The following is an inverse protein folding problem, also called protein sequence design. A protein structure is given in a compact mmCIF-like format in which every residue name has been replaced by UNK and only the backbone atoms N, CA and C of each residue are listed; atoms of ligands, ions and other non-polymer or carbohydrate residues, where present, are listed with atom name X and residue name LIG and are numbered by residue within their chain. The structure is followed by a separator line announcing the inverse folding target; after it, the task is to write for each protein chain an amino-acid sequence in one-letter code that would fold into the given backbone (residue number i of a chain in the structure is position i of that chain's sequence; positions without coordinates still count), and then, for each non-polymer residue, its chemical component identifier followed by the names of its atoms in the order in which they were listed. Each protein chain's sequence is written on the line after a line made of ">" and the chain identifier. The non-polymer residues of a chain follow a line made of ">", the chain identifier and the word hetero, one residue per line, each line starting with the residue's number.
data_IF_062254028299
#
_entry.id   IF_062254028299
#
_cell.length_a   1.000
_cell.length_b   1.000
_cell.length_c   1.000
_cell.angle_alpha   90.00
_cell.angle_beta   90.00
_cell.angle_gamma   90.00
#
_symmetry.space_group_name_H-M   'P 1'
#
loop_
_entity.id
_entity.type
_entity.pdbx_description
1 polymer ?
#
# COMPACT_ATOMS: atom_id res chain seq x y z
N UNK A 1 11.15 -13.83 -0.65
CA UNK A 1 10.34 -14.19 0.39
C UNK A 1 9.86 -14.30 1.67
N UNK A 2 8.62 -14.07 1.62
CA UNK A 2 8.06 -13.56 3.03
C UNK A 2 6.97 -14.23 3.51
N UNK A 3 6.40 -14.31 5.04
CA UNK A 3 5.33 -15.39 4.87
C UNK A 3 4.54 -14.14 5.93
N UNK A 4 4.74 -12.93 6.79
CA UNK A 4 3.97 -12.19 7.77
C UNK A 4 2.55 -12.16 7.50
N UNK A 5 1.56 -12.30 8.03
CA UNK A 5 0.14 -11.84 7.48
C UNK A 5 0.11 -10.87 7.38
N UNK A 6 -0.87 -10.86 6.19
CA UNK A 6 -1.56 -9.18 5.82
C UNK A 6 -2.55 -8.31 6.61
N UNK A 7 -1.90 -7.19 7.71
CA UNK A 7 -2.89 -6.37 8.27
C UNK A 7 -4.33 -6.10 7.82
N UNK A 8 -5.16 -6.17 8.58
CA UNK A 8 -6.32 -5.99 7.50
C UNK A 8 -6.91 -4.37 8.19
N UNK A 9 -6.35 -4.20 8.98
CA UNK A 9 -6.31 -2.50 9.64
C UNK A 9 -5.88 -1.71 8.80
N UNK A 10 -6.13 -0.27 8.44
CA UNK A 10 -5.17 0.58 8.24
C UNK A 10 -5.39 1.55 9.49
N UNK A 11 -3.44 2.37 9.01
CA UNK A 11 -3.27 3.57 10.52
C UNK A 11 -3.04 4.91 10.25
N UNK A 12 -3.45 5.54 11.00
CA UNK A 12 -2.81 7.31 10.28
C UNK A 12 -1.48 7.40 10.78
N UNK A 13 -0.66 7.97 10.07
CA UNK A 13 0.81 8.28 10.18
C UNK A 13 1.01 8.94 11.61
N UNK A 14 1.92 8.66 12.11
CA UNK A 14 2.17 9.96 13.64
C UNK A 14 3.10 10.19 13.38
N UNK A 15 4.21 9.83 12.45
CA UNK A 15 5.73 9.93 12.52
C UNK A 15 6.20 11.04 11.30
N UNK A 16 4.89 11.23 10.87
CA UNK A 16 4.94 12.76 10.03
C UNK A 16 5.68 13.98 10.20
N UNK A 17 6.54 14.33 9.77
CA UNK A 17 7.27 15.67 9.93
C UNK A 17 5.94 16.99 10.25
N UNK A 18 6.30 17.72 11.57
CA UNK A 18 5.76 18.90 11.61
C UNK A 18 5.47 19.75 10.56
N UNK A 19 4.20 20.19 10.26
CA UNK A 19 3.92 20.89 8.53
C UNK A 19 3.47 20.22 7.62
N UNK A 20 3.19 18.84 7.60
CA UNK A 20 2.87 18.02 6.86
C UNK A 20 1.47 17.39 7.02
N UNK A 21 0.39 17.67 6.15
CA UNK A 21 -0.63 17.50 6.09
C UNK A 21 -1.41 15.78 5.78
N UNK A 22 -0.63 14.96 6.63
CA UNK A 22 -1.48 13.83 6.79
C UNK A 22 -3.00 13.69 6.52
N UNK A 23 -3.07 12.31 6.27
CA UNK A 23 -4.69 12.38 6.07
C UNK A 23 -5.13 11.68 7.36
N UNK A 24 -6.44 12.27 7.60
CA UNK A 24 -7.56 12.53 8.90
C UNK A 24 -8.34 11.39 9.13
N UNK A 25 -8.39 10.65 8.42
CA UNK A 25 -9.31 9.44 8.36
C UNK A 25 -8.25 8.18 8.00
N UNK A 26 -9.07 6.69 8.39
CA UNK A 26 -9.26 5.65 7.54
C UNK A 26 -9.78 4.96 7.49
N UNK A 27 -11.13 5.61 7.25
CA UNK A 27 -12.39 5.25 6.35
C UNK A 27 -12.35 4.94 4.87
N UNK A 28 -13.06 3.90 4.47
CA UNK A 28 -13.05 3.45 3.22
C UNK A 28 -13.06 4.63 2.52
N UNK A 29 -12.72 4.67 1.14
CA UNK A 29 -12.44 6.29 0.51
C UNK A 29 -13.77 6.07 -0.62
N UNK A 30 -14.05 4.47 -0.72
CA UNK A 30 -15.83 4.50 -0.78
C UNK A 30 -16.82 5.50 -0.10
N UNK A 31 -16.73 5.59 1.14
CA UNK A 31 -17.39 6.36 1.41
C UNK A 31 -17.35 7.50 1.26
N UNK A 32 -16.61 8.39 0.81
CA UNK A 32 -16.42 9.80 0.11
C UNK A 32 -16.72 9.81 -1.46
N UNK A 33 -16.46 8.20 -2.29
CA UNK A 33 -16.62 8.38 -3.39
C UNK A 33 -16.64 6.86 -3.94
N UNK A 34 -17.87 6.12 -4.27
CA UNK A 34 -18.21 4.86 -4.53
C UNK A 34 -17.06 4.54 -5.76
N UNK A 35 -16.34 3.45 -6.09
CA UNK A 35 -15.76 2.59 -6.97
C UNK A 35 -14.17 2.96 -6.46
N UNK A 36 -14.04 3.86 -5.10
CA UNK A 36 -12.58 3.62 -5.06
C UNK A 36 -12.21 2.85 -3.73
N UNK A 37 -10.86 2.41 -4.31
CA UNK A 37 -10.35 1.73 -2.82
C UNK A 37 -9.19 2.36 -2.18
N UNK A 38 -9.22 2.03 -0.76
CA UNK A 38 -7.50 2.23 -0.66
C UNK A 38 -6.40 1.49 -1.21
N UNK A 39 -5.87 1.89 -1.90
CA UNK A 39 -4.65 1.60 -2.96
C UNK A 39 -3.40 1.65 -2.40
N UNK A 40 -2.59 0.81 -2.26
CA UNK A 40 -1.23 0.61 -1.66
C UNK A 40 -0.62 1.52 -2.82
N UNK A 41 0.56 2.12 -2.37
CA UNK A 41 1.79 2.97 -3.46
C UNK A 41 2.60 1.67 -3.13
N UNK A 42 3.47 1.68 -2.33
CA UNK A 42 3.95 0.76 -1.84
C UNK A 42 2.95 -1.11 -1.05
N UNK A 43 3.54 -2.22 -1.68
CA UNK A 43 2.27 -2.96 -1.66
C UNK A 43 2.66 -3.88 -0.72
N UNK A 44 1.92 -4.26 0.46
CA UNK A 44 1.69 -4.90 1.24
C UNK A 44 2.62 -6.40 1.17
N UNK A 45 2.16 -6.88 0.15
CA UNK A 45 3.69 -7.99 -0.30
C UNK A 45 4.99 -8.42 -0.28
N UNK A 46 5.15 -6.96 -0.70
CA UNK A 46 6.50 -6.74 -0.99
C UNK A 46 7.39 -6.50 0.65
N UNK A 47 6.67 -6.42 1.52
CA UNK A 47 7.24 -6.19 2.89
C UNK A 47 6.79 -7.17 3.79
N UNK A 48 6.42 -8.38 3.36
CA UNK A 48 5.77 -9.80 4.33
C UNK A 48 7.04 -10.29 4.97
N UNK A 49 8.34 -9.58 4.54
CA UNK A 49 9.89 -10.65 5.20
C UNK A 49 9.28 -10.18 6.53
N UNK A 50 9.00 -8.88 6.87
CA UNK A 50 9.16 -8.04 8.61
C UNK A 50 7.82 -7.66 8.79
N UNK A 51 7.55 -7.90 9.80
CA UNK A 51 5.87 -7.45 10.90
C UNK A 51 5.85 -5.90 10.97
N UNK A 52 7.03 -5.37 11.27
CA UNK A 52 7.32 -3.96 10.99
C UNK A 52 6.65 -3.66 9.89
N UNK A 53 6.94 -3.91 8.60
CA UNK A 53 7.38 -3.34 7.50
C UNK A 53 5.85 -3.35 6.80
N UNK A 54 5.43 -4.51 7.09
CA UNK A 54 4.47 -4.84 6.13
C UNK A 54 3.40 -4.10 7.25
N UNK A 55 2.87 -3.62 7.98
CA UNK A 55 2.40 -2.46 9.08
C UNK A 55 2.28 -1.57 8.36
N UNK A 56 3.42 -1.23 8.06
CA UNK A 56 4.03 0.44 7.70
C UNK A 56 3.52 0.27 6.62
N UNK A 57 3.17 -0.50 5.43
CA UNK A 57 2.47 -0.55 4.16
C UNK A 57 1.20 0.04 4.40
N UNK A 58 0.61 -0.43 5.87
CA UNK A 58 -0.82 0.35 5.75
C UNK A 58 -0.93 1.42 6.13
N UNK A 59 0.13 2.53 6.65
CA UNK A 59 -0.13 3.86 7.10
C UNK A 59 -0.94 4.83 5.98
N UNK A 60 -1.48 5.36 6.23
CA UNK A 60 -2.56 6.07 4.92
C UNK A 60 -1.57 7.08 4.86
N UNK A 61 -0.26 7.54 4.91
CA UNK A 61 0.71 8.29 4.23
C UNK A 61 1.14 7.39 2.68
N UNK A 62 0.87 5.98 2.74
CA UNK A 62 1.10 5.30 1.74
C UNK A 62 0.26 4.75 0.97
N UNK A 63 -1.30 5.34 1.45
CA UNK A 63 -2.78 4.53 1.16
C UNK A 63 -3.05 5.98 -0.03
N UNK A 64 -3.34 5.59 -1.36
CA UNK A 64 -4.51 6.98 -1.85
C UNK A 64 -5.12 6.71 -2.54
N UNK A 65 -6.15 7.06 -2.43
CA UNK A 65 -7.99 6.89 -3.58
C UNK A 65 -7.33 6.33 -4.89
N UNK A 66 -7.45 4.52 -4.96
CA UNK A 66 -7.43 4.42 -6.49
C UNK A 66 -8.72 3.68 -6.61
N UNK A 67 -9.03 3.84 -8.25
CA UNK A 67 -10.41 3.48 -8.67
C UNK A 67 -10.01 1.86 -8.61
N UNK A 68 -11.30 1.41 -8.26
CA UNK A 68 -11.46 -0.35 -8.01
C UNK A 68 -10.96 -1.35 -8.91
N UNK A 69 -11.16 -0.79 -9.81
CA UNK A 69 -10.67 -1.51 -11.08
C UNK A 69 -9.67 -1.58 -11.25
N UNK A 70 -8.94 -0.44 -11.14
CA UNK A 70 -7.59 -0.24 -11.81
C UNK A 70 -6.82 -0.87 -10.33
N UNK A 71 -6.83 -0.76 -9.37
CA UNK A 71 -6.05 -1.05 -8.37
C UNK A 71 -6.09 -2.94 -7.95
N UNK A 72 -7.22 -3.38 -8.81
CA UNK A 72 -7.54 -4.89 -8.19
C UNK A 72 -7.25 -5.51 -9.61
N UNK A 73 -7.22 -4.79 -10.62
CA UNK A 73 -6.56 -5.41 -11.81
C UNK A 73 -4.96 -5.25 -12.82
N UNK A 74 -4.62 -3.65 -13.41
CA UNK A 74 -3.27 -3.83 -13.56
C UNK A 74 -2.32 -3.24 -12.69
N UNK A 75 -2.73 -2.60 -11.63
CA UNK A 75 -2.19 -2.78 -10.60
C UNK A 75 -1.78 -3.63 -9.48
N UNK A 76 -2.21 -4.72 -9.55
CA UNK A 76 -2.00 -5.66 -8.64
C UNK A 76 -0.95 -6.76 -9.71
N UNK A 77 -1.90 -6.63 -11.09
CA UNK A 77 -0.68 -7.70 -11.97
C UNK A 77 0.96 -6.95 -12.07
N UNK A 78 1.18 -5.70 -11.90
CA UNK A 78 2.25 -4.90 -12.24
C UNK A 78 3.20 -5.62 -10.90
N UNK A 79 2.45 -5.24 -9.58
CA UNK A 79 3.39 -5.61 -7.87
C UNK A 79 3.39 -6.77 -7.98
N UNK A 80 2.51 -8.33 -9.00
CA UNK A 80 3.01 -9.43 -9.00
C UNK A 80 4.21 -9.44 -9.82
N UNK A 81 4.14 -9.04 -10.70
CA UNK A 81 5.38 -9.19 -11.63
C UNK A 81 6.82 -8.64 -11.26
N UNK A 82 6.53 -7.42 -10.10
CA UNK A 82 7.90 -6.85 -9.08
C UNK A 82 7.72 -8.20 -8.45
N UNK A 83 7.06 -8.79 -7.85
CA UNK A 83 6.93 -9.69 -6.52
C UNK A 83 8.10 -10.90 -6.96
N UNK A 84 7.44 -11.33 -8.42
CA UNK A 84 8.42 -12.56 -9.13
C UNK A 84 9.63 -12.58 -9.55
N UNK A 85 9.94 -10.96 -10.07
CA UNK A 85 11.23 -10.66 -10.26
C UNK A 85 12.37 -10.77 -9.03
N UNK A 86 11.76 -10.67 -7.89
CA UNK A 86 12.02 -10.36 -6.53
C UNK A 86 12.89 -11.63 -6.04
N UNK A 87 12.52 -12.91 -6.39
CA UNK A 87 13.17 -14.17 -5.97
C UNK A 87 14.51 -14.65 -6.76
N UNK A 88 14.30 -13.34 -8.37
CA UNK A 88 15.52 -13.77 -8.93
C UNK A 88 16.63 -12.02 -8.85
N UNK A 89 16.01 -11.66 -8.95
CA UNK A 89 17.75 -10.17 -8.50
C UNK A 89 16.66 -9.13 -7.53
N UNK A 90 17.29 -8.35 -7.40
CA UNK A 90 16.71 -7.40 -6.34
C UNK A 90 16.45 -5.85 -7.68
N UNK A 91 15.19 -5.47 -7.12
CA UNK A 91 14.22 -5.10 -8.14
C UNK A 91 13.87 -3.38 -7.22
N UNK A 92 14.08 -2.27 -7.59
CA UNK A 92 13.69 -1.70 -7.35
C UNK A 92 12.65 -0.59 -7.63
N UNK A 93 11.75 -0.60 -6.90
CA UNK A 93 10.29 0.56 -7.19
C UNK A 93 10.33 1.72 -6.76
N UNK A 94 9.65 2.65 -8.00
CA UNK A 94 9.29 3.82 -7.91
C UNK A 94 7.70 3.64 -8.32
N UNK A 95 7.22 4.52 -7.29
CA UNK A 95 5.66 4.50 -7.70
C UNK A 95 4.74 5.79 -7.33
N UNK A 96 4.01 6.79 -7.80
CA UNK A 96 3.47 7.54 -7.07
C UNK A 96 2.00 8.18 -8.11
N UNK A 97 1.72 9.32 -7.21
CA UNK A 97 0.83 10.10 -8.15
C UNK A 97 1.20 11.89 -7.65
#
# INVERSE_FOLDING_TARGET
>A
TGSAARPSSFNLDTELPSGCAGQTSTASYASVRTGYDRGHLVTSNHMDYNATYIRRANLMSNIVPQVSSFNQGIWVRAENVAECYRDIASVQVYGGV
#
